data_IF_944141694964
#
_entry.id   IF_944141694964
#
_cell.length_a   1.000
_cell.length_b   1.000
_cell.length_c   1.000
_cell.angle_alpha   90.00
_cell.angle_beta   90.00
_cell.angle_gamma   90.00
#
_symmetry.space_group_name_H-M   'P 1'
#
loop_
_entity.id
_entity.type
_entity.pdbx_description
1 polymer ?
#
# COMPACT_ATOMS: atom_id res chain seq x y z
N UNK A 1 -50.16 -5.33 13.82
CA UNK A 1 -49.53 -4.81 14.79
C UNK A 1 -48.39 -5.53 14.74
N UNK A 2 -48.12 -6.84 14.57
CA UNK A 2 -47.00 -7.95 14.18
C UNK A 2 -46.24 -7.91 13.21
N UNK A 3 -47.24 -7.90 12.10
CA UNK A 3 -46.40 -7.54 10.30
C UNK A 3 -45.75 -6.05 10.84
N UNK A 4 -46.39 -5.23 11.38
CA UNK A 4 -45.86 -3.68 10.84
C UNK A 4 -44.26 -3.68 11.44
N UNK A 5 -44.17 -3.89 12.93
CA UNK A 5 -43.80 -4.04 13.85
C UNK A 5 -42.26 -4.90 12.83
N UNK A 6 -42.81 -6.11 12.74
CA UNK A 6 -41.86 -6.95 11.37
C UNK A 6 -40.75 -6.44 10.56
N UNK A 7 -41.81 -5.13 9.64
CA UNK A 7 -41.44 -4.32 8.32
C UNK A 7 -40.51 -3.31 9.45
N UNK A 8 -40.52 -2.81 10.27
CA UNK A 8 -40.11 -1.43 10.93
C UNK A 8 -38.06 -1.80 11.18
N UNK A 9 -38.65 -3.26 11.64
CA UNK A 9 -37.27 -3.96 11.85
C UNK A 9 -36.35 -4.60 11.10
N UNK A 10 -36.99 -4.94 9.76
CA UNK A 10 -36.70 -5.18 8.81
C UNK A 10 -36.09 -4.46 7.87
N UNK A 11 -36.81 -3.49 7.78
CA UNK A 11 -35.97 -2.14 6.89
C UNK A 11 -34.94 -1.50 7.73
N UNK A 12 -34.79 -1.43 8.81
CA UNK A 12 -34.19 -0.40 9.36
C UNK A 12 -33.21 -0.60 10.11
N UNK A 13 -32.72 -2.47 10.26
CA UNK A 13 -31.96 -3.22 11.10
C UNK A 13 -31.53 -4.21 10.04
N UNK A 14 -32.30 -4.97 9.75
CA UNK A 14 -31.96 -5.82 9.26
C UNK A 14 -31.58 -6.01 7.97
N UNK A 15 -31.93 -5.70 6.73
CA UNK A 15 -31.85 -4.74 5.53
C UNK A 15 -29.78 -4.36 5.32
N UNK A 16 -29.90 -3.45 6.36
CA UNK A 16 -29.00 -3.02 6.54
C UNK A 16 -27.76 -3.34 7.17
N UNK A 17 -27.83 -4.21 8.16
CA UNK A 17 -27.36 -5.24 8.47
C UNK A 17 -26.36 -6.21 7.46
N UNK A 18 -27.80 -7.30 6.96
CA UNK A 18 -27.48 -8.12 6.04
C UNK A 18 -26.69 -7.21 4.70
N UNK A 19 -26.80 -6.32 4.35
CA UNK A 19 -26.02 -5.92 3.30
C UNK A 19 -24.43 -5.21 3.94
N UNK A 20 -24.30 -4.78 5.03
CA UNK A 20 -22.68 -4.39 5.83
C UNK A 20 -22.52 -5.72 5.90
N UNK A 21 -22.98 -6.97 6.64
CA UNK A 21 -22.29 -8.09 6.35
C UNK A 21 -21.78 -8.98 5.51
N UNK A 22 -22.96 -8.74 4.25
CA UNK A 22 -22.57 -9.11 2.52
C UNK A 22 -21.68 -8.39 2.13
N UNK A 23 -20.98 -6.66 2.35
CA UNK A 23 -19.61 -6.30 1.72
C UNK A 23 -19.09 -6.86 2.47
N UNK A 24 -19.18 -7.12 3.89
CA UNK A 24 -17.64 -7.32 4.77
C UNK A 24 -17.15 -8.90 4.54
N UNK A 25 -17.97 -9.47 4.16
CA UNK A 25 -17.80 -10.89 3.41
C UNK A 25 -16.96 -10.51 2.04
N UNK A 26 -17.81 -10.20 1.28
CA UNK A 26 -16.73 -10.20 -0.20
C UNK A 26 -15.96 -9.20 -0.16
N UNK A 27 -15.17 -8.31 0.91
CA UNK A 27 -14.27 -7.43 0.86
C UNK A 27 -12.80 -7.91 1.81
N UNK A 28 -13.07 -8.57 2.86
CA UNK A 28 -12.92 -9.72 3.92
C UNK A 28 -11.42 -10.57 3.35
N UNK A 29 -11.52 -11.52 2.14
CA UNK A 29 -11.00 -11.96 1.19
C UNK A 29 -9.98 -12.14 0.87
N UNK A 30 -9.82 -10.63 0.75
CA UNK A 30 -8.33 -9.78 0.15
C UNK A 30 -7.87 -8.60 0.57
N UNK A 31 -8.32 -7.90 1.30
CA UNK A 31 -7.67 -7.45 1.96
C UNK A 31 -6.64 -7.96 2.98
N UNK A 32 -7.08 -8.81 3.60
CA UNK A 32 -5.51 -10.19 4.73
C UNK A 32 -5.10 -10.69 3.62
N UNK A 33 -4.91 -10.59 2.06
CA UNK A 33 -4.49 -11.38 1.50
C UNK A 33 -3.00 -10.62 1.14
N UNK A 34 -1.70 -10.99 2.07
CA UNK A 34 -0.57 -10.54 1.46
C UNK A 34 -0.31 -10.97 0.43
N UNK A 35 -0.20 -12.25 -0.29
CA UNK A 35 -0.09 -12.30 -1.47
C UNK A 35 -0.47 -11.35 -2.47
N UNK A 36 -1.80 -11.12 -2.66
CA UNK A 36 -2.72 -9.91 -3.43
C UNK A 36 -2.14 -9.00 -3.74
N UNK A 37 -0.99 -8.15 -2.40
CA UNK A 37 -0.31 -6.87 -2.60
C UNK A 37 0.75 -7.27 -3.66
N UNK A 38 1.38 -8.19 -3.41
CA UNK A 38 3.05 -9.01 -3.91
C UNK A 38 2.54 -9.00 -5.00
N UNK A 39 2.34 -9.58 -5.05
CA UNK A 39 1.67 -9.95 -6.67
C UNK A 39 1.19 -8.98 -7.71
N UNK A 40 0.21 -7.71 -7.05
CA UNK A 40 -0.26 -7.03 -7.64
C UNK A 40 1.15 -5.58 -7.59
N UNK A 41 1.92 -5.36 -6.84
CA UNK A 41 3.10 -4.31 -7.10
C UNK A 41 4.04 -5.07 -8.08
N UNK A 42 3.98 -6.49 -8.28
CA UNK A 42 5.15 -6.94 -8.93
C UNK A 42 4.17 -7.21 -10.50
N UNK A 43 3.48 -7.29 -10.75
CA UNK A 43 3.11 -7.35 -12.18
C UNK A 43 2.22 -5.92 -12.70
N UNK A 44 2.14 -4.98 -11.82
CA UNK A 44 2.06 -3.63 -12.78
C UNK A 44 3.64 -2.73 -12.96
N UNK A 45 4.16 -3.18 -12.60
CA UNK A 45 5.91 -2.61 -13.13
C UNK A 45 5.58 -1.32 -12.00
N UNK A 46 5.54 -1.51 -11.14
CA UNK A 46 5.34 -0.09 -10.60
C UNK A 46 6.87 -0.27 -9.61
N UNK A 47 7.44 -1.42 -9.73
CA UNK A 47 8.75 -1.10 -9.05
C UNK A 47 9.87 -0.08 -9.49
N UNK A 48 9.52 -0.66 -11.35
CA UNK A 48 9.95 0.63 -12.40
C UNK A 48 10.08 1.95 -12.12
N UNK A 49 8.52 2.33 -12.01
CA UNK A 49 7.85 3.56 -11.34
C UNK A 49 8.52 4.28 -10.06
N UNK A 50 8.80 3.06 -8.99
CA UNK A 50 9.22 3.40 -7.47
C UNK A 50 10.70 3.70 -7.62
N UNK A 51 11.48 2.96 -8.71
CA UNK A 51 13.16 3.13 -8.85
C UNK A 51 13.06 4.76 -9.75
N UNK A 52 12.94 4.63 -11.15
CA UNK A 52 13.25 5.83 -11.67
C UNK A 52 12.47 7.18 -10.75
N UNK A 53 11.11 6.78 -10.33
CA UNK A 53 10.05 8.59 -10.44
C UNK A 53 10.07 8.72 -8.93
N UNK A 54 10.86 7.90 -7.65
CA UNK A 54 10.85 8.34 -6.62
C UNK A 54 11.94 8.06 -5.67
N UNK A 55 12.26 6.67 -5.75
CA UNK A 55 14.12 6.34 -4.83
C UNK A 55 14.78 6.98 -4.93
N UNK A 56 15.07 7.07 -6.24
CA UNK A 56 16.19 7.72 -6.90
C UNK A 56 16.09 8.76 -6.64
N UNK A 57 15.32 10.13 -7.19
CA UNK A 57 15.52 11.21 -6.92
C UNK A 57 15.47 11.34 -5.02
N UNK A 58 14.73 11.12 -4.56
CA UNK A 58 14.61 11.59 -3.08
C UNK A 58 15.21 10.53 -2.37
N UNK A 59 16.32 9.85 -2.91
CA UNK A 59 17.73 9.47 -1.82
C UNK A 59 18.24 10.40 -2.59
N UNK A 60 18.64 10.76 -3.72
CA UNK A 60 19.80 11.71 -4.20
C UNK A 60 19.43 13.28 -3.85
N UNK A 61 18.28 13.71 -3.53
CA UNK A 61 17.88 15.20 -3.14
C UNK A 61 18.25 14.98 -1.47
N UNK A 62 17.75 13.86 -0.57
CA UNK A 62 16.98 14.28 0.46
C UNK A 62 18.38 13.26 1.12
N UNK A 63 18.80 11.78 0.87
CA UNK A 63 19.01 10.84 1.61
C UNK A 63 20.66 11.06 1.21
N UNK A 64 21.57 11.80 0.56
CA UNK A 64 22.46 12.19 0.40
C UNK A 64 22.64 12.98 0.37
N UNK A 65 23.87 13.93 0.88
CA UNK A 65 24.31 15.38 1.09
C UNK A 65 25.28 15.77 -0.23
N UNK A 66 24.33 16.00 -1.29
CA UNK A 66 24.90 16.20 -2.59
C UNK A 66 25.30 17.68 -2.54
N UNK A 67 26.73 17.78 -3.03
CA UNK A 67 27.10 19.21 -3.37
C UNK A 67 25.64 19.95 -4.33
N UNK A 68 25.84 21.19 -3.93
CA UNK A 68 25.08 22.13 -5.01
C UNK A 68 25.05 22.10 -6.67
N UNK A 69 24.24 21.89 -7.18
CA UNK A 69 25.00 21.88 -8.61
C UNK A 69 25.42 20.88 -9.63
N UNK A 70 25.23 19.53 -8.50
CA UNK A 70 25.35 18.28 -8.97
C UNK A 70 23.95 18.05 -9.92
N UNK A 71 24.10 17.18 -11.19
CA UNK A 71 23.70 16.93 -12.56
C UNK A 71 22.75 15.50 -11.95
N UNK A 72 21.94 15.10 -11.12
CA UNK A 72 21.21 14.32 -10.46
C UNK A 72 20.89 12.76 -11.57
N UNK A 73 20.61 13.63 -12.74
CA UNK A 73 20.20 12.33 -13.92
C UNK A 73 20.94 11.54 -14.15
N UNK A 74 22.10 12.07 -14.16
CA UNK A 74 23.83 10.75 -14.98
C UNK A 74 23.76 9.74 -13.55
N UNK A 75 22.97 10.39 -12.45
CA UNK A 75 23.66 9.52 -11.10
C UNK A 75 22.13 8.23 -11.08
N UNK A 76 21.54 8.93 -11.37
CA UNK A 76 19.92 8.09 -11.67
C UNK A 76 20.63 7.11 -12.05
N UNK A 77 20.76 6.96 -13.64
CA UNK A 77 21.22 5.89 -14.11
C UNK A 77 22.15 5.04 -13.95
N UNK A 78 23.17 4.96 -12.59
CA UNK A 78 23.58 4.08 -12.13
C UNK A 78 23.20 3.46 -10.82
N UNK A 79 22.33 4.21 -10.42
CA UNK A 79 21.13 3.55 -8.99
C UNK A 79 20.42 3.05 -9.67
N UNK A 80 19.86 3.14 -11.03
CA UNK A 80 19.08 2.16 -11.28
C UNK A 80 19.76 0.68 -11.66
N UNK A 81 21.13 0.39 -12.30
CA UNK A 81 21.56 -0.77 -12.19
C UNK A 81 21.91 -1.11 -11.23
N UNK A 82 22.57 -0.52 -9.99
CA UNK A 82 22.66 -1.10 -8.95
C UNK A 82 20.95 -1.48 -8.04
N UNK A 83 20.00 -0.77 -8.40
CA UNK A 83 18.87 -1.08 -7.73
C UNK A 83 18.03 -2.16 -8.39
N UNK A 84 18.70 -3.07 -8.99
CA UNK A 84 17.69 -3.65 -9.81
C UNK A 84 16.49 -4.50 -9.41
N UNK A 85 15.82 -4.45 -9.97
CA UNK A 85 14.23 -5.03 -9.75
C UNK A 85 14.17 -5.81 -8.55
N UNK A 86 15.24 -6.85 -8.56
CA UNK A 86 15.21 -8.63 -7.87
C UNK A 86 15.34 -7.54 -6.63
N UNK A 87 16.01 -6.92 -6.45
CA UNK A 87 16.22 -5.85 -5.09
C UNK A 87 15.25 -5.52 -3.95
N UNK A 88 14.76 -5.00 -5.07
CA UNK A 88 13.39 -3.89 -4.85
C UNK A 88 12.23 -4.73 -4.69
N UNK A 89 12.09 -5.78 -5.17
CA UNK A 89 10.88 -6.95 -5.18
C UNK A 89 11.11 -7.32 -3.69
N UNK A 90 12.36 -8.01 -3.46
CA UNK A 90 13.08 -8.21 -2.03
C UNK A 90 12.40 -7.15 -1.05
N UNK A 91 12.89 -6.27 -1.23
CA UNK A 91 12.55 -4.88 0.14
C UNK A 91 11.29 -4.94 0.41
N UNK A 92 10.30 -4.64 -0.81
CA UNK A 92 8.72 -4.49 -0.92
C UNK A 92 8.04 -5.73 -0.42
N UNK A 93 8.73 -6.66 -1.05
CA UNK A 93 8.23 -7.86 -0.39
C UNK A 93 8.40 -8.07 1.03
N UNK A 94 9.83 -8.04 1.72
CA UNK A 94 10.13 -7.89 2.91
C UNK A 94 8.88 -7.10 4.06
N UNK A 95 8.87 -5.46 3.29
CA UNK A 95 8.13 -4.28 3.79
C UNK A 95 6.35 -4.59 4.10
N UNK A 96 6.08 -5.54 2.93
CA UNK A 96 4.36 -5.81 3.34
C UNK A 96 4.33 -6.93 4.21
N UNK A 97 5.14 -7.98 3.98
CA UNK A 97 5.60 -8.69 4.43
C UNK A 97 5.63 -8.95 6.34
N UNK A 98 6.25 -7.77 7.04
CA UNK A 98 6.21 -7.35 8.02
C UNK A 98 4.96 -6.27 8.73
N UNK A 99 4.49 -5.76 7.62
CA UNK A 99 3.33 -4.72 7.97
C UNK A 99 1.92 -5.92 8.40
N UNK A 100 2.25 -6.50 7.41
CA UNK A 100 0.86 -8.04 7.51
C UNK A 100 1.31 -8.77 8.70
N UNK A 101 2.69 -9.11 8.89
CA UNK A 101 3.03 -9.74 10.26
C UNK A 101 2.71 -8.21 12.20
N UNK A 102 3.14 -7.73 11.43
CA UNK A 102 2.46 -6.81 12.62
C UNK A 102 1.16 -6.49 12.63
N UNK A 103 0.02 -6.11 11.37
CA UNK A 103 -1.25 -5.94 11.72
C UNK A 103 -2.12 -7.33 12.18
N UNK A 104 -0.98 -8.40 12.34
CA UNK A 104 -1.79 -9.72 12.35
C UNK A 104 -1.40 -10.35 13.72
N UNK A 105 -0.43 -8.96 14.04
CA UNK A 105 -0.46 -9.06 15.50
C UNK A 105 0.96 -10.11 16.13
N UNK A 106 1.57 -10.80 14.78
CA UNK A 106 2.35 -11.45 14.62
C UNK A 106 3.97 -10.87 15.24
N UNK A 107 4.06 -9.93 15.28
CA UNK A 107 5.13 -8.61 15.40
C UNK A 107 4.44 -7.71 16.70
N UNK A 108 5.07 -7.56 17.36
CA UNK A 108 4.65 -6.63 18.24
C UNK A 108 5.14 -5.15 18.16
N UNK A 109 6.38 -5.24 17.44
CA UNK A 109 6.84 -3.84 16.71
C UNK A 109 6.77 -4.09 15.11
N UNK A 110 6.71 -3.29 14.20
CA UNK A 110 6.92 -2.62 12.84
C UNK A 110 7.35 -1.51 12.47
N UNK A 111 8.51 -1.77 12.32
CA UNK A 111 9.54 0.25 11.59
C UNK A 111 9.92 -0.24 9.89
N UNK A 112 9.06 0.56 9.26
CA UNK A 112 9.04 0.88 8.01
C UNK A 112 10.68 1.51 7.74
N UNK A 113 11.65 1.01 7.51
CA UNK A 113 13.05 0.57 7.27
C UNK A 113 12.91 -0.18 5.73
N UNK A 114 14.34 0.41 5.24
CA UNK A 114 15.08 0.37 3.99
C UNK A 114 16.64 -0.05 4.37
N UNK A 115 16.52 -1.56 3.84
CA UNK A 115 18.01 -2.05 4.50
C UNK A 115 18.91 -1.35 2.76
N UNK A 116 19.99 -0.17 3.08
CA UNK A 116 20.96 0.09 2.08
C UNK A 116 22.30 -0.45 1.95
N UNK A 117 22.26 -1.60 2.97
CA UNK A 117 23.94 -2.49 2.44
C UNK A 117 23.89 -2.92 1.53
N UNK A 118 23.06 -3.69 0.98
CA UNK A 118 23.04 -4.44 -0.75
C UNK A 118 23.62 -3.14 -1.30
N UNK A 119 23.19 -2.00 -1.38
CA UNK A 119 23.06 -1.04 -2.33
C UNK A 119 25.20 -0.43 -2.32
N UNK A 120 25.14 -0.31 -0.44
CA UNK A 120 26.41 0.20 -0.41
C UNK A 120 27.54 -1.08 -0.58
N UNK A 121 26.91 -2.22 -0.75
CA UNK A 121 27.83 -3.08 -1.42
C UNK A 121 28.43 -3.37 -2.37
N UNK A 122 27.72 -2.96 -3.48
CA UNK A 122 27.07 -2.77 -4.86
C UNK A 122 28.17 -1.55 -5.50
N UNK A 123 27.97 -0.42 -4.34
CA UNK A 123 29.00 0.53 -4.63
C UNK A 123 29.99 0.57 -4.54
N UNK A 124 30.55 0.05 -3.68
CA UNK A 124 31.88 -0.54 -3.15
C UNK A 124 32.37 -1.33 -3.90
N UNK A 125 31.97 -2.17 -4.22
CA UNK A 125 32.22 -3.53 -5.17
C UNK A 125 32.23 -2.83 -6.40
N UNK A 126 31.26 -4.03 -7.42
CA UNK A 126 31.63 -4.10 -8.85
C UNK A 126 30.58 -2.93 -9.71
N UNK A 127 30.16 -2.17 -8.77
CA UNK A 127 29.16 -0.54 -9.33
C UNK A 127 30.19 0.72 -9.30
N UNK A 128 31.71 0.11 -8.16
CA UNK A 128 32.10 1.35 -7.86
C UNK A 128 32.66 2.08 -8.90
N UNK A 129 33.41 1.84 -10.39
CA UNK A 129 34.61 2.49 -11.31
C UNK A 129 32.95 3.30 -12.06
N UNK A 130 31.51 2.48 -12.44
CA UNK A 130 30.48 2.96 -12.75
C UNK A 130 29.83 4.33 -12.02
N UNK A 131 29.92 3.79 -11.02
CA UNK A 131 29.23 5.29 -10.10
C UNK A 131 30.15 6.97 -9.76
N UNK A 132 32.05 6.19 -9.59
CA UNK A 132 32.58 7.13 -9.46
C UNK A 132 32.67 7.78 -11.03
N UNK A 133 32.85 6.81 -11.97
CA UNK A 133 32.74 7.98 -13.37
C UNK A 133 31.58 8.56 -13.27
N UNK A 134 30.36 8.42 -13.16
CA UNK A 134 28.87 8.95 -13.55
C UNK A 134 29.28 10.34 -12.32
N UNK A 135 29.47 10.56 -10.93
CA UNK A 135 29.80 11.07 -10.25
C UNK A 135 30.97 12.30 -10.64
N UNK A 136 31.52 11.97 -11.30
CA UNK A 136 32.66 12.64 -11.89
C UNK A 136 32.00 13.80 -13.40
N UNK A 137 31.70 13.11 -13.97
CA UNK A 137 30.75 13.56 -14.77
C UNK A 137 29.94 14.64 -15.15
N UNK A 138 29.12 14.03 -13.47
CA UNK A 138 27.61 15.32 -12.95
C UNK A 138 28.52 16.21 -12.26
N UNK A 139 29.94 16.42 -11.56
CA UNK A 139 30.11 17.51 -11.32
C UNK A 139 30.53 18.82 -12.74
N UNK A 140 29.80 20.02 -12.06
CA UNK A 140 29.94 21.31 -12.49
C UNK A 140 31.28 21.71 -12.88
N UNK A 141 32.01 22.21 -13.50
CA UNK A 141 33.36 22.79 -13.75
C UNK A 141 33.50 23.71 -12.91
N UNK A 142 34.88 23.60 -12.29
CA UNK A 142 35.18 24.81 -10.95
C UNK A 142 35.28 25.87 -11.60
N UNK A 143 34.75 26.61 -11.02
CA UNK A 143 35.02 28.36 -11.54
C UNK A 143 36.36 29.03 -11.21
N UNK A 144 36.76 29.85 -11.77
CA UNK A 144 38.59 30.33 -11.40
C UNK A 144 39.01 30.38 -9.90
N UNK A 145 39.69 30.39 -9.37
CA UNK A 145 39.50 30.13 -7.87
C UNK A 145 38.91 29.47 -6.86
N UNK A 146 37.95 28.65 -7.10
CA UNK A 146 37.63 27.89 -7.00
C UNK A 146 38.51 26.48 -6.32
N UNK A 147 38.30 25.93 -4.85
CA UNK A 147 39.25 24.76 -4.77
C UNK A 147 38.33 23.26 -5.18
N UNK A 148 38.84 22.56 -5.76
CA UNK A 148 38.20 21.32 -5.94
C UNK A 148 38.18 20.42 -4.27
N UNK A 149 37.06 19.87 -4.15
CA UNK A 149 37.15 19.27 -3.02
C UNK A 149 35.86 18.80 -2.57
N UNK A 150 35.65 17.55 -2.45
CA UNK A 150 34.04 16.28 -1.81
C UNK A 150 34.41 17.31 -0.26
N UNK A 151 33.76 18.04 0.51
CA UNK A 151 33.65 17.86 2.02
C UNK A 151 34.34 18.47 2.77
N UNK A 152 33.68 19.63 3.20
CA UNK A 152 33.84 20.85 4.42
C UNK A 152 33.36 22.28 3.57
N UNK A 153 33.05 23.15 4.51
CA UNK A 153 32.75 24.12 4.09
C UNK A 153 33.67 24.88 3.37
N UNK A 154 34.58 24.75 2.74
CA UNK A 154 35.68 25.85 2.11
C UNK A 154 35.59 24.65 0.82
N UNK A 155 35.34 23.67 0.42
CA UNK A 155 35.31 22.81 -0.29
C UNK A 155 34.15 22.90 -1.79
N UNK A 156 34.33 23.23 -3.23
CA UNK A 156 33.12 23.04 -3.68
C UNK A 156 33.24 21.96 -4.66
N UNK A 157 32.20 21.02 -4.71
CA UNK A 157 32.54 19.85 -5.59
C UNK A 157 32.63 20.17 -6.46
N UNK A 158 33.33 20.43 -7.46
CA UNK A 158 33.60 20.62 -9.00
C UNK A 158 34.59 19.91 -9.90
N UNK A 159 34.64 20.08 -11.04
CA UNK A 159 35.21 19.54 -11.94
C UNK A 159 36.93 20.10 -12.06
N UNK A 160 37.76 19.77 -11.56
CA UNK A 160 38.90 21.03 -11.99
C UNK A 160 39.31 20.91 -13.44
N UNK A 161 39.86 22.29 -14.36
CA UNK A 161 40.18 22.40 -15.40
C UNK A 161 41.23 21.90 -16.08
N UNK A 162 41.25 20.99 -16.82
CA UNK A 162 42.40 20.46 -16.97
C UNK A 162 42.36 18.42 -16.48
N UNK A 163 41.82 18.67 -15.68
CA UNK A 163 41.51 16.55 -15.38
C UNK A 163 40.73 15.91 -15.85
N UNK A 164 40.92 14.56 -16.30
CA UNK A 164 40.52 13.81 -17.24
C UNK A 164 39.54 13.12 -16.20
N UNK A 165 38.13 12.87 -16.74
CA UNK A 165 37.30 12.46 -15.61
C UNK A 165 37.43 11.27 -15.41
N UNK A 166 38.13 10.14 -15.91
CA UNK A 166 39.05 9.09 -15.26
C UNK A 166 39.94 9.41 -14.37
N UNK A 167 40.79 10.44 -14.56
CA UNK A 167 41.63 10.54 -13.47
C UNK A 167 40.83 11.49 -11.98
N UNK A 168 39.80 11.97 -12.04
CA UNK A 168 38.96 12.76 -11.53
C UNK A 168 38.73 11.73 -10.76
N UNK A 169 37.57 10.57 -11.16
CA UNK A 169 37.05 9.21 -10.65
C UNK A 169 37.83 8.29 -9.49
N UNK A 170 39.41 7.99 -9.86
CA UNK A 170 40.20 7.14 -9.67
C UNK A 170 40.96 7.92 -8.60
N UNK A 171 41.94 8.85 -9.13
CA UNK A 171 42.66 9.72 -8.26
C UNK A 171 41.99 10.56 -7.19
N UNK A 172 40.70 11.33 -7.07
CA UNK A 172 40.14 11.91 -6.26
C UNK A 172 39.08 11.04 -5.12
N UNK A 173 37.99 10.65 -6.50
CA UNK A 173 36.72 10.17 -5.91
C UNK A 173 37.21 9.19 -4.98
N UNK A 174 37.82 8.14 -5.87
CA UNK A 174 37.82 6.94 -5.45
C UNK A 174 38.46 6.53 -3.87
N UNK A 175 39.48 7.42 -3.35
CA UNK A 175 40.03 6.94 -1.97
C UNK A 175 38.92 7.66 -1.11
N UNK A 176 38.07 8.51 -1.30
CA UNK A 176 37.32 8.97 -0.36
C UNK A 176 35.97 8.30 -0.16
N UNK A 177 35.40 7.79 -1.41
CA UNK A 177 34.14 6.83 -1.60
C UNK A 177 33.84 6.19 0.03
N UNK A 178 34.70 5.26 0.27
CA UNK A 178 34.80 4.40 1.12
C UNK A 178 33.95 5.52 3.05
N UNK A 179 34.73 6.69 3.26
CA UNK A 179 34.57 7.46 4.35
C UNK A 179 33.51 7.60 3.72
N UNK A 180 32.81 8.50 2.87
CA UNK A 180 31.25 8.84 1.99
C UNK A 180 30.37 7.85 2.61
N UNK A 181 30.54 6.36 1.78
CA UNK A 181 29.56 4.99 2.37
C UNK A 181 29.17 4.67 3.87
N UNK A 182 30.50 5.41 4.85
CA UNK A 182 30.45 4.76 6.16
C UNK A 182 29.68 5.92 6.84
N UNK A 183 28.78 7.13 6.75
CA UNK A 183 28.20 7.95 6.28
C UNK A 183 26.57 7.68 6.22
N UNK A 184 26.53 6.82 5.43
CA UNK A 184 25.08 6.49 5.13
C UNK A 184 24.74 5.74 6.12
N UNK A 185 23.57 5.43 6.58
CA UNK A 185 23.54 4.53 7.76
C UNK A 185 22.84 3.15 6.78
N UNK A 186 23.18 2.39 7.07
CA UNK A 186 23.10 1.09 6.63
C UNK A 186 21.03 0.72 6.17
N UNK A 187 20.31 1.66 7.01
CA UNK A 187 19.06 1.72 7.21
C UNK A 187 18.27 2.95 7.12
N UNK A 188 17.32 3.17 6.50
CA UNK A 188 16.72 4.43 6.22
C UNK A 188 14.90 3.85 6.81
N UNK A 189 14.70 4.90 7.33
CA UNK A 189 13.29 5.16 7.94
C UNK A 189 12.23 5.69 7.05
N UNK A 190 11.51 4.71 6.31
CA UNK A 190 10.53 5.45 5.55
C UNK A 190 9.54 6.77 6.22
N UNK A 191 9.25 6.83 7.40
CA UNK A 191 8.49 7.58 7.94
C UNK A 191 9.24 8.39 8.66
N UNK A 192 8.99 9.68 9.49
CA UNK A 192 9.73 10.06 10.24
C UNK A 192 9.26 10.29 11.60
N UNK A 193 8.02 10.09 11.39
CA UNK A 193 6.90 10.19 12.82
C UNK A 193 6.14 9.33 13.40
N UNK A 194 7.33 7.67 12.90
CA UNK A 194 6.61 6.70 12.98
C UNK A 194 6.19 5.77 14.70
N UNK A 195 6.70 6.46 15.12
CA UNK A 195 6.51 5.87 16.57
C UNK A 195 5.23 6.71 17.22
N UNK A 196 4.64 8.16 16.85
CA UNK A 196 3.76 8.59 17.04
C UNK A 196 2.59 8.01 16.14
N UNK A 197 2.72 7.34 15.21
CA UNK A 197 1.78 6.50 13.98
C UNK A 197 1.41 5.18 15.01
N UNK A 198 2.45 4.29 15.25
CA UNK A 198 2.79 3.34 16.77
C UNK A 198 1.45 3.26 17.80
N UNK A 199 1.60 4.93 18.23
CA UNK A 199 0.50 4.98 19.21
C UNK A 199 -0.72 5.21 18.79
N UNK A 200 -1.15 5.34 17.85
CA UNK A 200 -2.49 4.96 17.77
C UNK A 200 -3.44 3.44 16.99
N UNK A 201 -2.27 2.69 17.29
CA UNK A 201 -2.39 1.06 17.05
C UNK A 201 -3.55 1.34 18.24
N UNK A 202 -3.16 1.31 19.39
CA UNK A 202 -3.35 0.52 20.65
C UNK A 202 -4.80 1.23 20.85
N UNK A 203 -5.35 2.85 20.30
CA UNK A 203 -6.55 3.42 20.45
C UNK A 203 -7.99 2.25 18.81
N UNK A 204 -6.78 1.65 17.70
CA UNK A 204 -7.49 1.71 17.10
C UNK A 204 -8.33 -0.15 17.02
N UNK A 205 -7.83 -1.05 18.05
CA UNK A 205 -8.03 -2.56 18.09
C UNK A 205 -9.82 -1.88 19.34
N UNK A 206 -10.88 -2.71 18.54
CA UNK A 206 -11.73 -2.78 19.17
C UNK A 206 -12.36 -3.55 20.60
N UNK A 207 -11.13 -4.54 21.03
CA UNK A 207 -10.99 -4.89 21.99
C UNK A 207 -9.64 -4.91 22.69
N UNK A 208 -9.80 -3.84 23.89
CA UNK A 208 -8.75 -4.00 24.49
C UNK A 208 -7.35 -5.52 24.76
N UNK A 209 -6.47 -5.10 24.45
CA UNK A 209 -5.52 -6.40 24.58
C UNK A 209 -5.09 -7.27 23.01
N UNK A 210 -6.41 -6.72 22.05
CA UNK A 210 -5.81 -7.89 20.90
C UNK A 210 -5.41 -7.02 19.60
N UNK A 211 -4.73 -7.86 18.88
CA UNK A 211 -4.04 -7.59 17.94
C UNK A 211 -5.90 -6.73 16.82
N UNK A 212 -5.02 -5.77 15.68
CA UNK A 212 -6.40 -5.19 15.14
C UNK A 212 -7.14 -6.01 14.36
N UNK A 213 -6.23 -7.11 13.68
CA UNK A 213 -7.17 -7.86 12.54
C UNK A 213 -8.04 -8.87 13.61
N UNK A 214 -7.35 -9.58 14.68
CA UNK A 214 -8.05 -10.42 15.57
C UNK A 214 -9.27 -9.75 16.12
N UNK A 215 -9.40 -8.53 16.33
CA UNK A 215 -10.56 -8.03 17.09
C UNK A 215 -11.29 -7.92 16.10
N UNK A 216 -10.74 -7.23 14.93
CA UNK A 216 -11.61 -7.18 13.44
C UNK A 216 -12.31 -8.37 13.21
N UNK A 217 -11.61 -9.66 13.33
CA UNK A 217 -12.32 -11.03 12.75
C UNK A 217 -13.22 -11.59 13.79
N UNK A 218 -13.27 -11.42 15.17
CA UNK A 218 -14.16 -11.53 16.09
C UNK A 218 -15.20 -10.78 16.06
N UNK A 219 -14.85 -9.29 15.74
CA UNK A 219 -16.35 -7.99 15.46
C UNK A 219 -16.95 -8.40 14.49
N UNK A 220 -15.84 -8.66 13.01
CA UNK A 220 -17.20 -9.27 11.94
C UNK A 220 -17.85 -10.01 12.19
N UNK A 221 -17.48 -11.72 12.78
CA UNK A 221 -18.08 -13.19 12.84
C UNK A 221 -19.13 -12.33 13.49
N UNK A 222 -18.94 -11.95 14.80
CA UNK A 222 -19.93 -11.61 16.04
C UNK A 222 -20.93 -10.43 15.46
N UNK A 223 -20.72 -9.20 14.66
CA UNK A 223 -21.60 -8.47 13.31
C UNK A 223 -22.57 -9.34 12.54
N UNK A 224 -21.85 -10.45 11.38
CA UNK A 224 -22.81 -11.79 11.16
C UNK A 224 -23.78 -12.44 11.90
N UNK A 225 -23.55 -12.65 13.14
CA UNK A 225 -24.30 -13.87 13.77
C UNK A 225 -25.29 -12.87 14.66
N UNK A 226 -25.13 -11.74 14.69
CA UNK A 226 -26.15 -10.47 15.18
C UNK A 226 -27.37 -10.47 14.22
N UNK A 227 -26.56 -10.06 13.36
CA UNK A 227 -27.38 -10.10 11.68
C UNK A 227 -28.36 -10.76 11.17
N UNK A 228 -27.54 -12.17 11.37
CA UNK A 228 -28.60 -13.36 11.08
C UNK A 228 -29.30 -13.63 12.15
N UNK A 229 -29.09 -13.95 13.62
CA UNK A 229 -30.05 -13.65 14.37
C UNK A 229 -30.94 -12.68 14.58
N UNK A 230 -31.01 -11.33 13.97
CA UNK A 230 -32.24 -10.51 13.98
C UNK A 230 -32.76 -10.81 12.61
N UNK A 231 -31.99 -11.33 12.17
CA UNK A 231 -33.00 -11.39 10.23
C UNK A 231 -34.02 -12.97 11.17
N UNK A 232 -33.70 -13.74 11.82
CA UNK A 232 -34.04 -14.79 12.30
C UNK A 232 -35.20 -14.23 12.55
N UNK A 233 -35.05 -13.61 13.81
CA UNK A 233 -36.15 -13.16 14.80
C UNK A 233 -37.32 -12.13 14.51
N UNK A 234 -36.69 -11.56 12.93
CA UNK A 234 -37.78 -10.60 12.27
C UNK A 234 -38.86 -11.84 11.89
N UNK A 235 -38.25 -12.74 10.97
CA UNK A 235 -39.69 -13.55 10.71
C UNK A 235 -40.52 -14.36 11.38
N UNK A 236 -40.04 -14.61 12.83
CA UNK A 236 -40.70 -15.18 13.68
C UNK A 236 -41.87 -13.82 14.31
N UNK A 237 -41.19 -12.91 14.22
CA UNK A 237 -42.40 -11.61 14.69
C UNK A 237 -43.81 -11.24 13.20
N UNK A 238 -42.96 -11.61 12.11
CA UNK A 238 -43.81 -11.56 10.78
C UNK A 238 -44.86 -12.30 11.35
N UNK A 239 -44.73 -14.07 11.41
CA UNK A 239 -45.93 -14.91 10.82
C UNK A 239 -45.76 -16.04 11.89
N UNK A 240 -46.74 -16.46 12.02
CA UNK A 240 -46.53 -18.08 13.08
C UNK A 240 -46.82 -19.53 11.70
N UNK A 241 -47.30 -19.22 10.67
CA UNK A 241 -47.10 -19.97 9.53
C UNK A 241 -45.18 -20.31 9.12
N UNK A 242 -45.28 -21.64 9.20
CA UNK A 242 -43.61 -21.92 8.71
C UNK A 242 -43.37 -21.02 7.53
N UNK A 243 -44.39 -21.14 6.25
CA UNK A 243 -44.46 -21.30 4.98
C UNK A 243 -43.83 -19.67 5.12
N UNK A 244 -44.65 -18.71 5.63
CA UNK A 244 -44.89 -17.47 5.60
C UNK A 244 -43.50 -16.81 5.98
N UNK A 245 -42.85 -17.65 7.15
CA UNK A 245 -41.62 -16.85 7.84
C UNK A 245 -40.44 -17.47 6.51
N UNK A 246 -40.31 -18.66 6.12
CA UNK A 246 -39.72 -18.76 4.73
C UNK A 246 -39.51 -17.25 3.32
N UNK A 247 -41.02 -16.92 3.71
CA UNK A 247 -41.00 -16.57 2.45
C UNK A 247 -40.48 -15.10 2.83
N UNK A 248 -40.52 -14.87 4.13
CA UNK A 248 -40.00 -13.07 4.36
C UNK A 248 -38.97 -13.10 4.49
N UNK A 249 -38.11 -14.24 5.10
CA UNK A 249 -36.58 -14.17 5.20
C UNK A 249 -36.18 -14.16 3.62
N UNK A 250 -36.99 -14.34 2.96
CA UNK A 250 -36.23 -14.84 1.54
C UNK A 250 -36.09 -12.89 1.18
N UNK A 251 -37.67 -12.43 1.17
CA UNK A 251 -38.07 -11.00 0.65
C UNK A 251 -36.95 -10.44 1.48
N UNK A 252 -36.73 -10.18 2.72
CA UNK A 252 -35.70 -9.46 3.23
C UNK A 252 -34.24 -9.75 2.84
N UNK A 253 -33.92 -11.02 2.43
CA UNK A 253 -32.55 -11.43 2.05
C UNK A 253 -32.08 -10.91 0.40
N UNK A 254 -33.54 -10.92 -0.54
CA UNK A 254 -33.39 -11.29 -1.77
C UNK A 254 -33.12 -8.59 -1.82
N UNK A 255 -33.14 -8.13 -1.15
CA UNK A 255 -33.30 -6.55 -1.09
C UNK A 255 -31.49 -6.36 -1.10
N UNK A 256 -30.68 -6.61 0.35
CA UNK A 256 -29.10 -6.16 0.12
C UNK A 256 -28.26 -7.12 -1.06
N UNK A 257 -28.99 -8.29 -1.26
CA UNK A 257 -28.39 -9.35 -2.33
C UNK A 257 -28.24 -8.70 -3.98
N UNK A 258 -29.78 -8.18 -4.18
CA UNK A 258 -29.75 -7.51 -5.22
C UNK A 258 -28.65 -6.38 -5.15
N UNK A 259 -28.74 -5.50 -4.28
CA UNK A 259 -27.95 -4.45 -3.96
C UNK A 259 -26.24 -4.81 -4.08
N UNK A 260 -26.12 -5.37 -3.33
CA UNK A 260 -24.11 -6.22 -3.53
C UNK A 260 -24.20 -7.07 -4.72
N UNK A 261 -25.29 -7.34 -5.26
CA UNK A 261 -24.75 -7.86 -6.93
C UNK A 261 -24.95 -6.79 -8.13
N UNK A 262 -25.93 -5.88 -8.02
CA UNK A 262 -25.81 -4.37 -8.33
C UNK A 262 -24.48 -3.56 -8.19
N UNK A 263 -24.15 -3.45 -7.37
CA UNK A 263 -22.59 -3.11 -6.51
C UNK A 263 -21.35 -3.34 -7.07
N UNK A 264 -21.70 -5.11 -7.51
CA UNK A 264 -20.60 -6.09 -7.86
C UNK A 264 -20.59 -5.57 -9.63
N UNK A 265 -22.16 -5.62 -10.41
CA UNK A 265 -21.74 -4.75 -12.15
C UNK A 265 -21.37 -3.51 -12.09
N UNK A 266 -21.74 -2.43 -11.27
CA UNK A 266 -21.46 -1.11 -11.15
C UNK A 266 -19.54 -1.06 -10.96
N UNK A 267 -19.33 -1.95 -9.80
CA UNK A 267 -17.76 -2.04 -9.37
C UNK A 267 -16.77 -2.51 -10.83
N UNK A 268 -17.32 -3.21 -12.00
CA UNK A 268 -17.12 -3.93 -12.88
C UNK A 268 -16.89 -2.61 -14.40
N UNK A 269 -17.53 -1.75 -14.03
CA UNK A 269 -17.42 -0.59 -14.58
C UNK A 269 -16.10 -0.22 -14.21
N UNK A 270 -15.64 0.89 -15.47
CA UNK A 270 -14.50 1.49 -15.34
C UNK A 270 -14.80 3.18 -14.16
N UNK A 271 -15.77 3.31 -13.87
CA UNK A 271 -15.96 4.17 -12.82
C UNK A 271 -15.44 4.41 -11.77
N UNK A 272 -15.36 3.36 -10.83
CA UNK A 272 -14.81 3.60 -9.36
C UNK A 272 -13.33 3.64 -10.08
N UNK A 273 -12.54 3.14 -10.21
CA UNK A 273 -11.39 3.21 -10.88
C UNK A 273 -10.79 4.67 -12.04
N UNK A 274 -12.16 5.16 -12.03
CA UNK A 274 -11.74 6.86 -12.49
C UNK A 274 -12.15 7.69 -11.22
N UNK A 275 -12.97 7.37 -10.45
CA UNK A 275 -12.69 8.17 -9.34
C UNK A 275 -12.12 7.83 -7.77
N UNK A 276 -11.30 6.37 -8.32
CA UNK A 276 -10.44 6.47 -7.21
C UNK A 276 -9.13 7.28 -7.50
N UNK A 277 -8.88 7.10 -9.33
CA UNK A 277 -7.79 8.38 -9.59
C UNK A 277 -7.82 9.69 -9.74
N UNK A 278 -8.91 10.15 -9.63
CA UNK A 278 -9.41 11.35 -8.98
C UNK A 278 -9.06 11.51 -7.89
N UNK A 279 -9.37 11.12 -6.59
CA UNK A 279 -9.56 10.85 -5.59
C UNK A 279 -7.63 11.36 -4.97
N UNK A 280 -6.85 10.85 -5.61
CA UNK A 280 -5.38 10.28 -5.75
C UNK A 280 -4.63 11.24 -6.12
N UNK A 281 -5.29 12.06 -6.99
CA UNK A 281 -4.50 13.23 -7.50
C UNK A 281 -4.62 14.23 -6.98
N UNK A 282 -5.84 14.71 -6.02
CA UNK A 282 -6.18 15.71 -5.05
C UNK A 282 -5.40 14.82 -3.41
N UNK A 283 -5.00 14.02 -3.43
CA UNK A 283 -4.18 13.40 -1.94
C UNK A 283 -3.18 14.00 -1.70
N UNK A 284 -3.11 14.46 -0.58
CA UNK A 284 -1.68 15.35 -0.47
C UNK A 284 -0.47 14.79 0.16
N UNK A 285 0.11 14.38 -0.43
CA UNK A 285 1.43 13.19 0.13
C UNK A 285 2.64 13.89 0.07
N UNK A 286 2.62 15.21 0.39
CA UNK A 286 3.67 16.35 0.94
C UNK A 286 4.05 15.49 2.22
N UNK A 287 3.62 15.37 3.40
CA UNK A 287 4.17 15.13 4.70
C UNK A 287 4.90 13.39 4.45
N UNK A 288 5.59 12.69 2.95
CA UNK A 288 5.62 11.56 2.27
C UNK A 288 6.88 11.96 1.69
N UNK A 289 7.77 13.18 1.28
CA UNK A 289 8.40 13.46 0.73
C UNK A 289 9.07 12.10 -0.85
N UNK A 290 9.69 11.50 0.24
CA UNK A 290 10.63 10.08 -0.27
C UNK A 290 9.81 9.43 -1.73
N UNK A 291 8.68 9.26 -1.00
CA UNK A 291 7.73 7.99 -1.41
C UNK A 291 6.09 8.79 -2.29
N UNK A 292 6.03 10.08 -2.25
CA UNK A 292 4.83 10.77 -2.92
C UNK A 292 4.06 10.05 -4.47
N UNK A 293 5.07 10.64 -5.14
CA UNK A 293 4.78 9.73 -6.87
C UNK A 293 4.30 8.47 -6.68
N UNK A 294 5.45 7.84 -6.19
CA UNK A 294 5.57 6.25 -6.72
C UNK A 294 4.77 5.58 -5.22
N UNK A 295 4.28 6.42 -4.05
CA UNK A 295 3.42 5.25 -3.36
C UNK A 295 1.85 5.81 -4.14
N UNK A 296 1.55 7.05 -4.97
CA UNK A 296 0.64 7.19 -5.46
C UNK A 296 0.47 6.51 -6.95
N UNK A 297 1.26 6.17 -7.45
CA UNK A 297 1.34 5.21 -8.74
C UNK A 297 1.36 3.05 -8.03
N UNK A 298 1.71 2.78 -6.63
CA UNK A 298 1.96 1.85 -6.28
C UNK A 298 0.17 1.76 -6.01
N UNK A 299 -0.81 2.86 -5.22
CA UNK A 299 -2.04 3.04 -5.16
C UNK A 299 -2.79 2.94 -6.11
N UNK A 300 -2.42 3.43 -7.01
CA UNK A 300 -3.12 3.17 -8.09
C UNK A 300 -3.28 1.60 -9.17
N UNK A 301 -2.20 1.29 -8.90
CA UNK A 301 -2.00 -0.19 -9.21
C UNK A 301 -2.67 -1.16 -7.78
N UNK A 302 -2.50 -0.81 -6.73
CA UNK A 302 -3.60 -1.56 -5.86
C UNK A 302 -5.13 -1.98 -6.34
N UNK A 303 -5.64 -0.41 -6.31
CA UNK A 303 -6.76 -0.07 -6.48
C UNK A 303 -7.19 -0.74 -7.67
N UNK A 304 -6.55 -0.58 -9.17
CA UNK A 304 -6.70 -1.08 -10.46
C UNK A 304 -6.90 -3.00 -10.08
N UNK A 305 -5.95 -3.50 -9.64
CA UNK A 305 -5.99 -5.05 -9.06
C UNK A 305 -7.15 -5.60 -7.99
N UNK A 306 -7.61 -4.40 -7.31
CA UNK A 306 -8.40 -4.47 -6.56
C UNK A 306 -9.87 -4.68 -6.80
N UNK A 307 -10.34 -3.52 -7.80
CA UNK A 307 -11.88 -3.44 -8.39
C UNK A 307 -12.38 -4.87 -9.15
N UNK A 308 -11.67 -5.45 -10.02
CA UNK A 308 -12.34 -6.55 -10.03
C UNK A 308 -12.13 -7.51 -9.32
N UNK A 309 -11.18 -7.90 -8.53
CA UNK A 309 -11.48 -8.86 -6.92
C UNK A 309 -12.72 -8.67 -6.16
N UNK A 310 -13.07 -7.52 -6.54
CA UNK A 310 -13.66 -6.77 -5.11
C UNK A 310 -15.19 -7.39 -6.09
N UNK A 311 -15.23 -6.54 -7.66
CA UNK A 311 -16.77 -7.04 -8.37
C UNK A 311 -16.94 -8.49 -8.42
N UNK A 312 -15.92 -9.47 -8.22
CA UNK A 312 -15.84 -10.84 -8.37
C UNK A 312 -16.83 -11.13 -6.90
N UNK A 313 -16.10 -10.89 -6.25
CA UNK A 313 -16.65 -11.31 -5.03
C UNK A 313 -18.05 -10.74 -4.76
N UNK A 314 -18.38 -9.06 -5.19
CA UNK A 314 -19.44 -8.90 -4.94
C UNK A 314 -20.76 -9.81 -5.41
N UNK A 315 -20.18 -9.86 -7.05
CA UNK A 315 -21.34 -11.05 -7.78
C UNK A 315 -21.76 -12.14 -7.25
N UNK A 316 -20.60 -12.75 -6.43
CA UNK A 316 -20.63 -14.41 -6.08
C UNK A 316 -21.26 -14.19 -5.19
N UNK A 317 -21.12 -13.15 -3.72
CA UNK A 317 -22.16 -13.43 -2.70
C UNK A 317 -23.59 -12.85 -2.81
N UNK A 318 -23.34 -11.65 -3.88
CA UNK A 318 -25.07 -11.18 -3.97
C UNK A 318 -25.75 -12.40 -5.17
N UNK A 319 -24.96 -13.32 -5.81
CA UNK A 319 -25.46 -14.26 -6.34
C UNK A 319 -26.14 -15.55 -5.68
N UNK A 320 -25.24 -15.79 -5.02
CA UNK A 320 -25.15 -16.82 -4.12
C UNK A 320 -26.30 -16.82 -3.18
N UNK A 321 -26.50 -15.29 -2.25
CA UNK A 321 -27.27 -15.04 -1.35
C UNK A 321 -28.85 -15.13 -1.84
N UNK A 322 -29.00 -14.37 -3.65
CA UNK A 322 -29.96 -13.98 -3.58
C UNK A 322 -30.85 -15.65 -4.30
N UNK A 323 -29.94 -16.14 -4.88
CA UNK A 323 -30.78 -17.66 -5.34
C UNK A 323 -30.98 -18.25 -3.84
N UNK A 324 -30.35 -18.50 -3.19
CA UNK A 324 -30.63 -18.56 -1.97
C UNK A 324 -32.22 -17.83 -1.34
N UNK A 325 -32.43 -16.23 -1.26
CA UNK A 325 -33.56 -15.41 -1.26
C UNK A 325 -34.45 -16.50 -2.14
N UNK A 326 -34.47 -16.41 -3.45
CA UNK A 326 -35.55 -16.99 -4.37
C UNK A 326 -35.95 -18.34 -3.96
N UNK A 327 -34.83 -19.46 -3.23
CA UNK A 327 -35.23 -20.61 -2.87
C UNK A 327 -35.78 -20.51 -1.56
N UNK A 328 -35.97 -20.02 -0.64
CA UNK A 328 -36.75 -19.22 0.52
C UNK A 328 -38.06 -18.87 -0.17
N UNK A 329 -38.03 -18.21 -0.76
CA UNK A 329 -39.63 -17.43 -1.48
C UNK A 329 -40.40 -18.92 -2.17
N UNK A 330 -39.92 -19.45 -2.87
CA UNK A 330 -40.15 -20.39 -4.08
C UNK A 330 -40.81 -21.49 -2.86
N UNK A 331 -40.05 -22.17 -1.63
CA UNK A 331 -40.36 -23.25 -1.07
C UNK A 331 -41.35 -23.09 0.42
N UNK A 332 -41.83 -21.42 0.51
CA UNK A 332 -42.26 -21.02 1.72
C UNK A 332 -43.78 -20.84 0.95
#
# INVERSE_FOLDING_TARGET
MRKFIAIILAVILVIPMLLAAQALASVSSFIMDRQFYIDTLDNEQVYETLISGTLIPGFLNNGLALPEGIDVSQLASVFESVLDQDYLKSQVSNFVGNAFDYIQGKQETFVPMVDLVPLKSALAGDKQNEFLLALAQSLPDCEPGQIPGIGGSEFTACKPQGVSIDALANDYLKPILPLTLAQIPDQVLLVENWEELQSYRNYQSFIPGMAVPASLLLSGIAFILIALSLWYLSALIADDAWRTRLQWLGWTLMIPSALIFLTGVAAASNIPVFWANYGLDRANFNGLPFFGPGLREALRAIIRAAIPRVSTSFLMVGGISGALALGLIFWG
#
